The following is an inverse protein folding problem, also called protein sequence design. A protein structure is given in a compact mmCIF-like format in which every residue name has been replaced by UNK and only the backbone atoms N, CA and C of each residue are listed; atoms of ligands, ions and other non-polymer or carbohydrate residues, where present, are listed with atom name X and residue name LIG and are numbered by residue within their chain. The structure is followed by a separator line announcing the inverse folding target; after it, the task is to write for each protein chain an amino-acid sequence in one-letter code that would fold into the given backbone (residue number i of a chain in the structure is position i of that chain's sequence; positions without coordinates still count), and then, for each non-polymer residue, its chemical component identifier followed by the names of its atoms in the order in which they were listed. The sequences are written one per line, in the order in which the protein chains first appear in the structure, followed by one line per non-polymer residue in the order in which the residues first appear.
data_IF_952277866094
#
_entry.id   IF_952277866094
#
_cell.length_a   1.000
_cell.length_b   1.000
_cell.length_c   1.000
_cell.angle_alpha   90.00
_cell.angle_beta   90.00
_cell.angle_gamma   90.00
#
_symmetry.space_group_name_H-M   'P 1'
#
loop_
_entity.id
_entity.type
_entity.pdbx_description
1 polymer ?
#
# COMPACT_ATOMS: atom_id res chain seq x y z
N UNK A 1 -5.70 30.47 22.07
CA UNK A 1 -3.49 29.51 22.57
C UNK A 1 -3.92 28.16 22.39
N UNK A 2 -4.89 27.85 22.76
CA UNK A 2 -5.18 26.12 23.44
C UNK A 2 -5.54 25.30 21.81
N UNK A 3 -5.74 26.32 20.66
CA UNK A 3 -5.85 25.23 19.46
C UNK A 3 -4.16 24.95 18.91
N UNK A 4 -3.31 25.91 19.09
CA UNK A 4 -1.95 26.24 18.99
C UNK A 4 -1.10 24.86 19.35
N UNK A 5 -1.44 24.99 20.89
CA UNK A 5 -0.91 23.64 21.55
C UNK A 5 -1.67 22.47 20.67
N UNK A 6 -2.77 22.29 20.48
CA UNK A 6 -3.42 21.03 19.92
C UNK A 6 -2.70 20.56 18.68
N UNK A 7 -2.76 22.48 17.82
CA UNK A 7 -2.04 22.00 16.15
C UNK A 7 -0.69 21.69 16.49
N UNK A 8 0.39 22.09 17.51
CA UNK A 8 1.80 21.66 17.63
C UNK A 8 1.67 20.24 18.16
N UNK A 9 1.16 19.60 18.93
CA UNK A 9 1.13 18.74 19.46
C UNK A 9 0.45 17.90 18.16
N UNK A 10 -0.36 18.00 17.26
CA UNK A 10 -0.54 17.23 15.91
C UNK A 10 0.32 17.02 14.82
N UNK A 11 1.09 17.97 14.93
CA UNK A 11 2.56 18.29 14.16
C UNK A 11 3.91 17.26 14.47
N UNK A 12 3.56 17.16 15.46
CA UNK A 12 5.06 15.86 16.24
C UNK A 12 4.21 14.76 16.39
N UNK A 13 3.17 14.24 15.90
CA UNK A 13 2.63 13.13 16.27
C UNK A 13 2.88 12.82 14.39
N UNK A 14 2.23 13.51 13.72
CA UNK A 14 2.89 13.37 12.01
C UNK A 14 3.91 13.02 12.33
N UNK A 15 4.93 13.92 12.66
CA UNK A 15 6.80 13.50 12.19
C UNK A 15 6.81 11.99 12.27
N UNK A 16 6.19 11.47 13.89
CA UNK A 16 6.24 10.19 14.46
C UNK A 16 5.84 9.39 13.12
N UNK A 17 4.51 9.34 13.04
CA UNK A 17 3.84 9.08 11.91
C UNK A 17 5.05 8.65 10.98
N UNK A 18 5.18 9.84 10.08
CA UNK A 18 6.09 9.41 8.86
C UNK A 18 7.39 8.77 9.12
N UNK A 19 8.11 8.88 9.76
CA UNK A 19 9.53 7.85 10.51
C UNK A 19 9.02 6.36 10.35
N UNK A 20 8.03 6.18 11.27
CA UNK A 20 7.61 5.18 11.48
C UNK A 20 7.39 4.67 9.89
N UNK A 21 6.53 5.42 8.73
CA UNK A 21 6.30 5.26 7.82
C UNK A 21 7.56 4.49 7.08
N UNK A 22 8.61 5.28 6.87
CA UNK A 22 9.56 5.35 6.11
C UNK A 22 10.77 3.70 6.56
N UNK A 23 10.76 2.91 8.37
CA UNK A 23 10.85 2.76 8.87
C UNK A 23 10.56 0.78 8.11
N UNK A 24 9.03 1.15 8.25
CA UNK A 24 8.50 -0.20 7.83
C UNK A 24 8.69 -0.37 6.26
N UNK A 25 8.52 0.82 5.62
CA UNK A 25 9.03 0.58 4.30
C UNK A 25 10.29 -0.32 4.24
N UNK A 26 11.56 0.50 4.71
CA UNK A 26 12.57 -0.20 4.61
C UNK A 26 12.72 -1.36 5.20
N UNK A 27 12.18 -1.58 5.94
CA UNK A 27 12.27 -3.17 6.67
C UNK A 27 11.75 -4.06 5.72
N UNK A 28 10.33 -3.54 4.96
CA UNK A 28 10.12 -4.35 3.95
C UNK A 28 11.01 -4.62 2.48
N UNK A 29 11.84 -3.73 1.92
CA UNK A 29 12.20 -4.21 1.07
C UNK A 29 13.79 -4.95 0.93
N UNK A 30 13.98 -4.74 2.48
CA UNK A 30 15.19 -5.74 2.65
C UNK A 30 14.83 -6.65 2.83
N UNK A 31 13.91 -6.86 4.00
CA UNK A 31 13.22 -8.63 4.22
C UNK A 31 12.14 -9.75 3.39
N UNK A 32 11.97 -8.76 1.86
CA UNK A 32 11.81 -9.45 0.87
C UNK A 32 10.51 -10.54 0.95
N UNK A 33 9.65 -10.42 1.21
CA UNK A 33 8.56 -11.28 2.58
C UNK A 33 7.45 -11.31 1.04
N UNK A 34 7.67 -12.65 0.79
CA UNK A 34 6.29 -13.50 -0.74
C UNK A 34 5.02 -12.98 0.13
N UNK A 35 4.09 -12.43 -0.69
CA UNK A 35 2.76 -12.52 -0.17
C UNK A 35 1.93 -13.69 -0.60
N UNK A 36 1.53 -14.20 0.24
CA UNK A 36 0.94 -15.84 0.66
C UNK A 36 -0.65 -15.87 0.16
N UNK A 37 -1.13 -14.28 0.88
CA UNK A 37 -2.62 -14.73 0.46
C UNK A 37 -2.74 -12.85 0.12
N UNK A 38 -4.03 -12.37 -0.88
CA UNK A 38 -4.55 -11.49 -0.59
C UNK A 38 -5.45 -11.19 -0.12
N UNK A 39 -5.63 -9.50 0.90
CA UNK A 39 -6.42 -9.55 1.67
C UNK A 39 -7.51 -7.98 0.61
N UNK A 40 -7.16 -8.01 -0.12
CA UNK A 40 -7.64 -7.29 -1.30
C UNK A 40 -9.27 -7.44 -1.87
N UNK A 41 -10.25 -6.13 -1.62
CA UNK A 41 -11.23 -6.32 -2.66
C UNK A 41 -11.01 -6.94 -4.11
N UNK A 42 -11.53 -8.00 -4.30
CA UNK A 42 -10.99 -8.06 -5.85
C UNK A 42 -12.47 -7.10 -7.25
N UNK A 43 -12.01 -5.61 -6.66
CA UNK A 43 -13.00 -4.73 -7.30
C UNK A 43 -12.55 -4.28 -8.75
N UNK A 44 -11.11 -4.55 -8.93
CA UNK A 44 -9.97 -4.01 -10.36
C UNK A 44 -8.87 -4.89 -10.69
N UNK A 45 -9.08 -5.19 -11.89
CA UNK A 45 -8.73 -6.24 -12.45
C UNK A 45 -7.35 -6.70 -11.83
N UNK A 46 -6.30 -5.11 -11.74
CA UNK A 46 -5.06 -5.70 -11.14
C UNK A 46 -5.02 -6.35 -9.72
N UNK A 47 -6.01 -6.88 -9.47
CA UNK A 47 -5.91 -7.79 -8.05
C UNK A 47 -5.40 -9.01 -8.25
N UNK A 48 -5.91 -9.23 -9.88
CA UNK A 48 -6.18 -10.77 -10.27
C UNK A 48 -4.65 -10.99 -10.58
N UNK A 49 -3.55 -10.00 -11.22
CA UNK A 49 -2.08 -10.26 -11.13
C UNK A 49 -1.33 -10.92 -10.42
N UNK A 50 -0.23 -11.29 -10.32
CA UNK A 50 0.93 -11.90 -9.26
C UNK A 50 1.23 -11.05 -8.85
N UNK A 51 2.51 -11.22 -7.40
CA UNK A 51 3.27 -10.24 -7.21
C UNK A 51 4.70 -10.65 -7.10
N UNK A 52 5.60 -10.29 -8.19
CA UNK A 52 5.09 -9.17 -8.69
C UNK A 52 4.95 -9.64 -10.09
N UNK A 53 4.38 -8.92 -10.83
CA UNK A 53 3.71 -8.89 -12.38
C UNK A 53 5.02 -9.22 -13.46
N UNK A 54 4.51 -9.42 -14.32
CA UNK A 54 5.45 -9.87 -15.12
C UNK A 54 5.13 -8.64 -16.15
N UNK A 55 6.37 -8.59 -17.22
CA UNK A 55 6.65 -7.57 -18.14
C UNK A 55 5.23 -7.71 -18.73
N UNK A 56 5.05 -8.69 -19.62
CA UNK A 56 3.74 -9.16 -19.83
C UNK A 56 3.12 -9.70 -19.60
N UNK A 57 2.12 -8.73 -18.30
CA UNK A 57 1.06 -9.01 -17.44
C UNK A 57 -0.08 -9.81 -17.64
N UNK A 58 -0.58 -9.84 -19.38
CA UNK A 58 -1.63 -10.41 -19.98
C UNK A 58 -1.28 -11.11 -21.19
N UNK A 59 -1.47 -12.36 -21.39
CA UNK A 59 -1.77 -12.67 -22.91
C UNK A 59 -2.68 -12.50 -23.91
N UNK A 60 -3.84 -12.34 -23.45
CA UNK A 60 -5.16 -11.75 -23.49
C UNK A 60 -5.80 -10.68 -22.69
N UNK A 61 -6.14 -9.58 -23.12
CA UNK A 61 -7.30 -9.18 -22.13
C UNK A 61 -8.73 -9.63 -21.58
N UNK A 62 -8.79 -9.56 -20.57
CA UNK A 62 -9.72 -10.02 -19.74
C UNK A 62 -11.19 -9.33 -20.11
N UNK A 63 -12.11 -10.04 -20.24
CA UNK A 63 -13.68 -9.11 -20.84
C UNK A 63 -14.17 -8.43 -19.53
N UNK A 64 -14.34 -7.70 -19.21
CA UNK A 64 -15.01 -7.15 -18.31
C UNK A 64 -16.51 -7.18 -18.70
N UNK A 65 -17.19 -8.12 -17.56
CA UNK A 65 -18.64 -7.94 -17.70
C UNK A 65 -19.46 -7.08 -16.18
N UNK A 66 -19.54 -6.26 -16.33
CA UNK A 66 -20.17 -5.35 -14.94
C UNK A 66 -21.51 -6.18 -14.75
N UNK A 67 -21.14 -7.25 -13.72
CA UNK A 67 -23.01 -7.38 -13.29
C UNK A 67 -22.81 -7.01 -11.57
#
# INVERSE_FOLDING_TARGET
LSWNIVSSLGSYISLIATIMMMMIIWESMINQRTVIFSLNMPSSIEWYQNLPPAEHSYNELPIMTNF
#
